data_IF_030571019226
#
_entry.id   IF_030571019226
#
_cell.length_a   1.000
_cell.length_b   1.000
_cell.length_c   1.000
_cell.angle_alpha   90.00
_cell.angle_beta   90.00
_cell.angle_gamma   90.00
#
_symmetry.space_group_name_H-M   'P 1'
#
loop_
_entity.id
_entity.type
_entity.pdbx_description
1 polymer ?
#
# COMPACT_ATOMS: atom_id res chain seq x y z
N UNK A 1 2.19 11.52 -23.45
CA UNK A 1 1.35 11.24 -22.55
C UNK A 1 0.10 12.49 -22.86
N UNK A 2 -1.16 12.29 -22.76
CA UNK A 2 -1.98 13.52 -22.82
C UNK A 2 -2.07 14.24 -21.33
N UNK A 3 -2.55 15.33 -21.64
CA UNK A 3 -2.46 16.43 -20.34
C UNK A 3 -3.60 15.48 -19.45
N UNK A 4 -4.97 15.06 -19.94
CA UNK A 4 -6.19 14.22 -19.83
C UNK A 4 -5.40 12.83 -18.45
N UNK A 5 -4.38 12.14 -19.06
CA UNK A 5 -4.09 10.82 -18.87
C UNK A 5 -3.42 11.30 -17.47
N UNK A 6 -1.86 12.12 -17.77
CA UNK A 6 -1.33 12.73 -16.58
C UNK A 6 -2.76 13.32 -15.11
N UNK A 7 -3.64 13.84 -15.89
CA UNK A 7 -4.54 14.42 -14.34
C UNK A 7 -5.10 13.21 -14.01
N UNK A 8 -5.83 12.02 -14.71
CA UNK A 8 -6.73 10.79 -13.84
C UNK A 8 -5.81 9.87 -13.33
N UNK A 9 -4.31 10.17 -13.90
CA UNK A 9 -3.10 8.84 -12.94
C UNK A 9 -2.58 9.71 -11.54
N UNK A 10 -3.21 10.98 -11.55
CA UNK A 10 -2.40 11.85 -10.44
C UNK A 10 -3.71 11.72 -9.27
N UNK A 11 -4.77 11.66 -10.04
CA UNK A 11 -5.82 11.69 -9.17
C UNK A 11 -5.90 10.19 -8.53
N UNK A 12 -5.48 9.62 -9.43
CA UNK A 12 -5.73 8.01 -9.00
C UNK A 12 -4.79 7.18 -7.82
N UNK A 13 -3.38 7.77 -8.13
CA UNK A 13 -2.70 8.76 -7.40
C UNK A 13 -2.84 8.46 -5.46
N UNK A 14 -3.51 10.05 -5.80
CA UNK A 14 -4.04 10.35 -4.75
C UNK A 14 -4.81 9.24 -3.82
N UNK A 15 -6.05 9.27 -4.89
CA UNK A 15 -6.48 7.78 -4.34
C UNK A 15 -6.02 6.93 -3.48
N UNK A 16 -5.39 6.13 -4.63
CA UNK A 16 -4.52 5.10 -4.07
C UNK A 16 -4.04 4.99 -2.64
N UNK A 17 -3.11 6.97 -2.35
CA UNK A 17 -2.51 6.78 -1.03
C UNK A 17 -4.01 7.26 -0.03
N UNK A 18 -4.51 8.20 -0.22
CA UNK A 18 -5.72 8.41 0.45
C UNK A 18 -5.89 7.49 1.26
N UNK A 19 -6.56 6.27 0.50
CA UNK A 19 -7.17 4.77 1.52
C UNK A 19 -6.25 3.89 1.65
N UNK A 20 -4.95 3.61 0.78
CA UNK A 20 -4.14 2.63 1.83
C UNK A 20 -3.42 3.33 2.71
N UNK A 21 -3.56 4.69 3.07
CA UNK A 21 -3.08 4.99 4.25
C UNK A 21 -3.85 4.30 5.93
N UNK A 22 -4.65 3.45 5.16
CA UNK A 22 -5.53 2.58 6.28
C UNK A 22 -4.49 1.27 6.91
N UNK A 23 -4.12 0.66 5.82
CA UNK A 23 -3.37 -0.40 5.73
C UNK A 23 -1.70 -0.43 5.76
N UNK A 24 -1.24 0.28 5.61
CA UNK A 24 0.03 1.22 5.24
C UNK A 24 0.80 1.53 6.36
N UNK A 25 0.37 3.03 6.68
CA UNK A 25 0.14 4.10 7.49
C UNK A 25 -0.11 3.76 9.09
N UNK A 26 -1.48 3.50 8.85
CA UNK A 26 -2.33 3.57 10.08
C UNK A 26 -2.00 2.43 11.08
N UNK A 27 -1.50 1.58 10.51
CA UNK A 27 -1.46 0.45 11.72
C UNK A 27 0.05 1.08 12.56
N UNK A 28 1.11 1.44 11.62
CA UNK A 28 1.99 1.90 13.04
C UNK A 28 2.06 3.43 13.53
N UNK A 29 1.62 4.30 12.80
CA UNK A 29 0.99 5.50 13.02
C UNK A 29 0.20 6.19 14.39
N UNK A 30 -0.74 4.26 14.48
CA UNK A 30 -1.52 4.60 15.70
C UNK A 30 -1.29 3.55 16.65
N UNK A 31 -0.65 2.61 16.13
CA UNK A 31 -0.19 1.64 16.86
C UNK A 31 1.49 1.34 18.09
N UNK A 32 1.66 2.80 17.53
CA UNK A 32 2.85 2.45 18.34
C UNK A 32 3.77 4.30 17.97
N UNK A 33 3.95 4.57 16.59
CA UNK A 33 4.78 5.38 16.05
C UNK A 33 4.88 6.84 16.65
N UNK A 34 3.21 6.67 16.80
CA UNK A 34 2.56 8.49 16.53
C UNK A 34 2.55 8.90 15.13
N UNK A 35 1.37 9.64 14.76
CA UNK A 35 1.02 10.22 13.75
C UNK A 35 1.80 11.19 12.95
N UNK A 36 2.48 12.15 14.35
CA UNK A 36 3.81 12.96 14.23
C UNK A 36 4.49 13.10 13.28
N UNK A 37 5.18 11.30 13.71
CA UNK A 37 6.47 10.95 13.26
C UNK A 37 6.17 10.12 11.63
N UNK A 38 5.22 9.57 11.96
CA UNK A 38 5.08 8.35 11.22
C UNK A 38 4.47 9.33 9.50
N UNK A 39 3.88 10.61 9.18
CA UNK A 39 3.71 11.04 8.29
C UNK A 39 4.76 11.61 7.73
N UNK A 40 5.67 12.49 7.97
CA UNK A 40 6.73 13.00 7.12
C UNK A 40 7.74 11.59 6.53
N UNK A 41 7.44 10.65 7.58
CA UNK A 41 8.14 9.65 7.38
C UNK A 41 7.99 8.62 6.33
N UNK A 42 6.37 8.41 6.47
CA UNK A 42 5.34 7.59 5.23
C UNK A 42 6.10 8.49 3.90
N UNK A 43 5.58 10.38 4.16
CA UNK A 43 5.87 10.69 2.40
C UNK A 43 7.28 10.52 2.03
N UNK A 44 8.27 10.63 2.86
CA UNK A 44 9.58 10.32 2.37
C UNK A 44 9.85 9.08 1.79
N UNK A 45 9.48 7.95 2.05
CA UNK A 45 9.86 7.14 1.78
C UNK A 45 8.66 6.33 0.75
N UNK A 46 7.69 6.86 0.65
CA UNK A 46 6.63 6.22 -0.72
C UNK A 46 7.27 7.18 -1.63
N UNK A 47 7.91 8.46 -1.42
CA UNK A 47 8.04 9.30 -2.46
C UNK A 47 9.51 9.05 -2.99
N UNK A 48 10.63 8.29 -2.24
CA UNK A 48 11.36 7.88 -2.69
C UNK A 48 11.55 6.41 -3.30
N UNK A 49 10.51 5.50 -2.83
CA UNK A 49 9.84 4.54 -3.54
C UNK A 49 9.35 4.42 -5.06
N UNK A 50 8.40 5.47 -4.88
CA UNK A 50 7.83 5.58 -6.50
C UNK A 50 8.73 6.46 -7.80
N UNK A 51 10.14 6.80 -7.50
CA UNK A 51 10.91 7.55 -7.97
C UNK A 51 12.03 6.53 -8.28
N UNK A 52 12.55 5.53 -7.17
CA UNK A 52 13.31 5.06 -7.48
C UNK A 52 13.16 3.05 -7.52
N UNK A 53 11.82 2.86 -8.00
CA UNK A 53 11.15 1.68 -8.17
C UNK A 53 11.91 1.14 -9.43
N UNK A 54 12.15 -0.41 -9.69
CA UNK A 54 12.10 -0.73 -10.89
C UNK A 54 10.89 -1.08 -11.78
N UNK A 55 10.04 -1.20 -10.91
CA UNK A 55 8.64 -1.02 -11.45
C UNK A 55 8.86 -0.08 -12.57
N UNK A 56 8.25 -0.65 -13.95
CA UNK A 56 7.59 0.29 -14.97
C UNK A 56 6.04 1.29 -14.90
N UNK A 57 5.86 2.11 -15.15
CA UNK A 57 4.62 2.11 -15.57
C UNK A 57 3.65 1.84 -15.87
N UNK A 58 2.87 0.98 -15.94
CA UNK A 58 1.76 0.57 -17.37
C UNK A 58 0.87 1.58 -17.70
N UNK A 59 1.16 2.01 -19.13
CA UNK A 59 0.39 3.09 -19.79
C UNK A 59 -1.38 2.09 -20.02
N UNK A 60 -2.49 2.56 -19.47
CA UNK A 60 -3.60 2.12 -20.09
C UNK A 60 -4.03 3.43 -21.01
N UNK A 61 -5.71 2.78 -21.62
CA UNK A 61 -6.08 4.28 -22.17
C UNK A 61 -6.95 5.04 -21.61
N UNK A 62 -7.29 5.67 -21.13
CA UNK A 62 -7.82 6.80 -20.68
C UNK A 62 -9.33 6.43 -20.16
N UNK A 63 -10.16 6.12 -20.64
CA UNK A 63 -11.32 5.21 -20.09
C UNK A 63 -11.18 4.32 -19.12
N UNK A 64 -9.81 3.10 -18.97
CA UNK A 64 -9.36 2.39 -17.49
C UNK A 64 -9.53 3.20 -16.54
N UNK A 65 -8.05 4.68 -17.41
CA UNK A 65 -8.02 5.19 -15.63
C UNK A 65 -9.06 5.77 -15.18
N UNK A 66 -10.09 5.80 -15.78
CA UNK A 66 -11.58 7.04 -15.59
C UNK A 66 -12.29 5.71 -14.82
N UNK A 67 -12.32 4.57 -15.32
CA UNK A 67 -13.14 3.61 -14.62
C UNK A 67 -12.90 2.93 -13.51
N UNK A 68 -11.01 2.67 -13.49
CA UNK A 68 -10.09 2.81 -11.59
C UNK A 68 -10.48 3.52 -10.64
N UNK A 69 -10.59 5.10 -11.08
CA UNK A 69 -11.21 6.63 -10.57
C UNK A 69 -12.11 5.95 -10.07
N UNK A 70 -13.15 5.93 -10.92
CA UNK A 70 -14.76 5.38 -10.57
C UNK A 70 -14.97 4.69 -9.50
N UNK A 71 -14.70 3.73 -9.89
CA UNK A 71 -14.47 2.31 -8.90
C UNK A 71 -13.80 2.74 -7.29
N UNK A 72 -12.65 3.22 -7.67
CA UNK A 72 -11.80 3.72 -6.33
C UNK A 72 -12.60 4.53 -5.06
N UNK A 73 -13.23 5.50 -6.12
CA UNK A 73 -14.23 6.60 -5.20
C UNK A 73 -15.47 6.37 -4.59
N UNK A 74 -15.95 4.93 -5.56
CA UNK A 74 -16.64 4.58 -4.83
C UNK A 74 -17.26 3.61 -3.49
N UNK A 75 -15.93 2.72 -3.16
CA UNK A 75 -15.70 1.89 -2.39
C UNK A 75 -14.95 2.41 -1.06
N UNK A 76 -14.17 3.57 -1.76
CA UNK A 76 -13.40 4.91 -0.38
C UNK A 76 -14.71 5.40 0.07
N UNK A 77 -16.04 6.04 -0.90
CA UNK A 77 -17.13 6.50 0.20
C UNK A 77 -17.48 5.10 1.16
N UNK A 78 -17.65 3.95 0.72
CA UNK A 78 -17.58 2.52 1.68
C UNK A 78 -16.79 2.35 2.48
N UNK A 79 -15.64 3.43 2.63
CA UNK A 79 -14.71 2.76 3.49
C UNK A 79 -13.80 1.59 3.41
N UNK A 80 -14.00 0.96 2.21
CA UNK A 80 -13.67 -0.37 2.39
C UNK A 80 -12.15 0.01 1.11
N UNK A 81 -11.04 -0.72 2.04
CA UNK A 81 -9.23 -0.65 1.42
C UNK A 81 -9.62 -1.52 -0.18
N UNK A 82 -9.25 -0.86 -1.13
CA UNK A 82 -9.27 -1.85 -2.65
C UNK A 82 -8.05 -1.96 -3.02
N UNK A 83 -7.46 -3.29 -3.54
CA UNK A 83 -6.34 -2.81 -4.21
C UNK A 83 -6.36 -3.14 -5.65
N UNK A 84 -6.39 -1.29 -6.02
CA UNK A 84 -6.60 -0.79 -7.53
C UNK A 84 -5.43 -1.47 -7.93
N UNK A 85 -4.23 -1.51 -7.80
CA UNK A 85 -3.07 -1.45 -8.81
C UNK A 85 -3.27 -3.20 -8.90
N UNK A 86 -3.77 -4.02 -8.60
CA UNK A 86 -4.19 -5.76 -8.66
C UNK A 86 -5.72 -5.33 -9.88
N UNK A 87 -6.50 -4.13 -9.90
CA UNK A 87 -7.51 -4.39 -10.44
C UNK A 87 -7.15 -3.50 -12.00
N UNK A 88 -6.41 -2.69 -12.11
CA UNK A 88 -5.60 -2.14 -13.38
C UNK A 88 -4.57 -3.22 -13.54
N UNK A 89 -4.00 -3.76 -12.89
CA UNK A 89 -3.23 -5.16 -13.88
C UNK A 89 -3.98 -5.70 -14.28
N UNK A 90 -5.19 -6.77 -13.83
CA UNK A 90 -5.60 -7.40 -14.09
C UNK A 90 -6.85 -6.90 -15.43
N UNK A 91 -6.73 -5.92 -15.75
CA UNK A 91 -7.16 -4.85 -16.88
C UNK A 91 -6.20 -5.43 -18.33
N UNK A 92 -5.33 -5.74 -18.02
CA UNK A 92 -4.20 -5.89 -18.90
C UNK A 92 -3.99 -7.60 -19.68
N UNK A 93 -4.96 -8.13 -18.88
CA UNK A 93 -5.09 -9.98 -18.63
C UNK A 93 -4.32 -10.24 -17.62
N UNK A 94 -4.58 -11.64 -17.18
CA UNK A 94 -4.40 -12.45 -15.70
C UNK A 94 -3.29 -13.14 -16.49
N UNK A 95 -1.98 -13.41 -16.18
CA UNK A 95 -0.91 -14.10 -15.97
C UNK A 95 -0.58 -15.07 -15.13
N UNK A 96 -0.69 -16.76 -15.19
CA UNK A 96 -0.59 -17.52 -14.15
C UNK A 96 0.71 -16.96 -12.97
N UNK A 97 1.77 -16.11 -13.51
CA UNK A 97 2.83 -15.58 -12.58
C UNK A 97 1.65 -14.92 -11.67
N UNK A 98 1.22 -13.86 -12.13
CA UNK A 98 0.24 -12.99 -11.38
C UNK A 98 -0.82 -13.36 -10.38
N UNK A 99 -1.69 -14.59 -11.23
CA UNK A 99 -2.46 -15.43 -10.04
C UNK A 99 -1.86 -16.05 -9.14
N UNK A 100 -0.55 -16.81 -9.42
CA UNK A 100 0.28 -17.48 -8.52
C UNK A 100 0.82 -16.46 -7.32
N UNK A 101 1.35 -15.33 -7.78
CA UNK A 101 1.67 -14.58 -6.76
C UNK A 101 0.39 -13.85 -5.80
N UNK A 102 -0.59 -13.55 -6.34
CA UNK A 102 -2.09 -13.06 -5.97
C UNK A 102 -3.04 -13.83 -4.84
N UNK A 103 -2.69 -15.14 -4.80
CA UNK A 103 -3.33 -16.51 -4.08
C UNK A 103 -2.27 -16.97 -3.17
N UNK A 104 -1.06 -17.09 -3.47
CA UNK A 104 -0.30 -17.86 -3.32
C UNK A 104 0.59 -16.36 -2.09
N UNK A 105 0.54 -15.45 -2.30
CA UNK A 105 0.87 -14.20 -0.66
C UNK A 105 -0.03 -14.37 0.61
N UNK A 106 -1.14 -14.52 0.48
CA UNK A 106 -2.18 -14.63 1.04
C UNK A 106 -1.69 -15.98 1.97
N UNK A 107 -1.58 -17.09 2.06
CA UNK A 107 -0.72 -17.69 2.80
C UNK A 107 0.31 -17.82 3.83
N UNK A 108 1.29 -17.38 2.33
CA UNK A 108 2.39 -16.78 2.78
C UNK A 108 2.39 -15.52 3.84
N UNK A 109 1.48 -14.66 3.73
CA UNK A 109 1.23 -13.42 4.79
C UNK A 109 0.76 -13.91 5.80
N UNK A 110 -0.22 -14.70 5.92
CA UNK A 110 -0.39 -15.41 7.08
C UNK A 110 0.48 -16.04 8.02
N UNK A 111 1.22 -17.43 7.47
CA UNK A 111 2.21 -17.61 7.84
C UNK A 111 3.56 -17.03 8.06
N UNK A 112 3.57 -15.86 7.52
CA UNK A 112 4.42 -14.88 8.19
C UNK A 112 4.06 -13.94 9.28
N UNK A 113 2.65 -13.43 9.61
CA UNK A 113 1.87 -13.24 10.69
C UNK A 113 2.24 -14.06 11.99
N UNK A 114 2.06 -15.21 11.79
CA UNK A 114 2.16 -16.36 12.65
C UNK A 114 3.87 -16.34 13.55
N UNK A 115 4.57 -16.05 12.87
CA UNK A 115 5.82 -15.97 12.71
C UNK A 115 6.58 -15.17 13.18
N UNK A 116 6.15 -13.60 12.62
CA UNK A 116 6.47 -12.16 13.15
C UNK A 116 6.26 -12.21 14.51
N UNK A 117 4.80 -12.48 14.53
CA UNK A 117 4.03 -12.41 15.55
C UNK A 117 4.43 -12.74 16.86
N UNK A 118 5.48 -14.34 16.96
CA UNK A 118 5.90 -14.64 17.78
C UNK A 118 7.41 -14.38 17.99
N UNK A 119 8.07 -13.71 16.74
CA UNK A 119 9.08 -13.11 17.01
C UNK A 119 9.50 -11.48 17.26
N UNK A 120 8.70 -10.63 17.38
CA UNK A 120 9.12 -9.69 16.95
C UNK A 120 8.79 -8.84 18.39
N UNK A 121 9.83 -7.99 18.95
CA UNK A 121 9.27 -7.30 20.05
C UNK A 121 9.63 -6.28 20.05
N UNK A 122 8.48 -5.42 20.16
CA UNK A 122 7.84 -4.06 19.59
C UNK A 122 8.86 -3.50 20.05
N UNK A 123 9.42 -1.86 19.07
CA UNK A 123 10.58 -0.88 19.87
C UNK A 123 10.27 -0.13 18.94
N UNK A 124 10.41 1.26 18.98
CA UNK A 124 10.48 2.31 18.54
C UNK A 124 11.17 2.73 17.43
N UNK A 125 12.88 1.89 17.35
CA UNK A 125 13.81 1.71 16.24
C UNK A 125 13.11 0.96 15.16
N UNK A 126 12.40 -0.29 15.43
CA UNK A 126 12.03 -1.00 14.64
C UNK A 126 10.81 -0.54 13.89
N UNK A 127 10.08 -0.03 14.98
CA UNK A 127 8.67 0.53 14.01
C UNK A 127 8.98 1.87 12.85
N UNK A 128 10.04 2.43 13.00
CA UNK A 128 10.18 3.64 12.51
C UNK A 128 11.15 2.92 10.94
N UNK A 129 11.98 1.63 11.08
CA UNK A 129 12.52 1.17 10.16
C UNK A 129 11.32 0.42 9.49
N UNK A 130 10.76 -0.19 9.73
CA UNK A 130 9.23 -1.39 8.88
C UNK A 130 8.64 0.16 8.63
N UNK A 131 8.01 1.16 9.26
CA UNK A 131 7.44 1.82 8.88
C UNK A 131 7.90 2.66 7.32
N UNK A 132 9.18 2.71 7.31
CA UNK A 132 10.02 3.19 6.24
C UNK A 132 10.39 2.50 4.86
N UNK A 133 10.29 0.98 5.27
CA UNK A 133 10.12 -0.06 4.62
C UNK A 133 9.15 -0.33 3.97
N UNK A 134 7.76 -0.50 4.56
CA UNK A 134 6.54 -0.50 3.97
C UNK A 134 5.98 0.76 3.33
N UNK A 135 6.75 2.03 3.37
CA UNK A 135 6.02 3.09 3.06
C UNK A 135 6.92 3.15 1.39
N UNK A 136 8.02 2.77 1.47
CA UNK A 136 8.54 2.63 0.81
C UNK A 136 8.65 1.24 -0.51
N UNK A 137 8.51 0.79 -0.18
CA UNK A 137 7.58 -0.39 -1.11
C UNK A 137 6.20 -0.26 -1.54
N UNK A 138 5.19 -0.03 -0.77
CA UNK A 138 3.76 0.88 -1.49
C UNK A 138 4.44 2.04 -2.83
N UNK A 139 4.96 2.69 -2.17
CA UNK A 139 5.82 4.00 -3.27
C UNK A 139 6.12 2.58 -4.93
N UNK A 140 7.00 1.79 -4.10
CA UNK A 140 7.83 1.16 -4.99
C UNK A 140 6.86 0.67 -6.12
N UNK A 141 6.07 -0.23 -5.02
CA UNK A 141 4.92 -1.52 -5.81
C UNK A 141 3.65 -0.61 -6.38
N UNK A 142 3.29 0.27 -6.02
CA UNK A 142 1.76 0.57 -6.05
C UNK A 142 1.80 1.69 -6.99
N UNK A 143 2.25 2.98 -6.71
CA UNK A 143 2.44 4.13 -6.95
C UNK A 143 3.47 3.98 -8.55
N UNK A 144 5.15 3.82 -8.16
CA UNK A 144 5.52 3.68 -9.58
C UNK A 144 4.70 3.20 -10.29
N UNK A 145 4.22 1.84 -10.00
CA UNK A 145 3.20 1.29 -11.59
C UNK A 145 1.92 2.01 -12.01
N UNK A 146 1.78 3.70 -11.49
CA UNK A 146 0.94 3.90 -12.16
C UNK A 146 1.67 5.00 -12.55
N UNK A 147 2.63 5.90 -12.16
CA UNK A 147 3.17 7.12 -12.58
C UNK A 147 4.63 7.30 -11.85
N UNK A 148 5.91 6.89 -11.87
CA UNK A 148 7.29 7.13 -11.79
C UNK A 148 7.70 8.66 -11.64
N UNK A 149 6.96 9.25 -12.38
CA UNK A 149 7.53 11.08 -12.27
C UNK A 149 7.27 11.63 -10.99
N UNK A 150 8.50 13.00 -11.29
CA UNK A 150 8.26 13.51 -9.95
C UNK A 150 6.85 14.57 -9.81
N UNK A 151 5.93 14.57 -10.49
CA UNK A 151 4.79 14.90 -10.37
C UNK A 151 3.75 13.95 -9.66
N UNK A 152 3.53 12.66 -9.46
CA UNK A 152 3.54 11.94 -8.19
C UNK A 152 3.44 12.02 -7.19
N UNK A 153 4.43 13.21 -6.46
CA UNK A 153 4.85 13.59 -5.05
C UNK A 153 3.47 13.98 -4.63
N UNK A 154 3.15 15.31 -5.60
CA UNK A 154 1.83 15.95 -5.02
C UNK A 154 0.50 15.24 -4.39
N UNK A 155 -0.37 14.54 -5.35
CA UNK A 155 -1.25 13.08 -4.61
C UNK A 155 -0.56 12.24 -3.58
N UNK A 156 0.90 11.94 -3.23
CA UNK A 156 1.39 11.30 -2.16
C UNK A 156 1.49 12.07 -1.30
N UNK A 157 1.65 13.40 -1.67
CA UNK A 157 1.82 14.49 0.33
C UNK A 157 0.17 14.62 0.82
N UNK A 158 -0.82 14.52 -0.57
CA UNK A 158 -2.15 14.81 -0.04
C UNK A 158 -2.53 14.18 0.46
N UNK A 159 -2.49 12.85 -0.27
CA UNK A 159 -2.96 11.73 0.13
C UNK A 159 -2.62 11.42 1.54
N UNK A 160 -1.55 11.35 1.87
CA UNK A 160 -1.16 11.12 3.29
C UNK A 160 -1.70 11.92 3.93
N UNK A 161 -1.57 13.06 4.18
CA UNK A 161 -1.93 14.24 4.68
C UNK A 161 -3.59 13.79 5.43
N UNK A 162 -4.92 13.67 3.73
CA UNK A 162 -5.98 13.61 4.14
C UNK A 162 -5.95 11.82 4.53
N UNK A 163 -5.53 11.56 4.18
CA UNK A 163 -5.42 9.84 4.74
C UNK A 163 -5.27 9.64 5.96
N UNK A 164 -4.16 10.42 6.73
CA UNK A 164 -4.02 10.09 8.48
C UNK A 164 -4.79 10.35 9.05
N UNK A 165 -5.78 11.12 8.94
CA UNK A 165 -7.57 11.44 10.06
C UNK A 165 -8.33 9.88 9.36
N UNK A 166 -8.04 9.69 8.23
CA UNK A 166 -8.96 8.69 7.57
C UNK A 166 -8.62 7.08 8.65
N UNK A 167 -7.22 7.01 8.30
CA UNK A 167 -7.05 5.96 8.90
C UNK A 167 -6.57 5.97 10.37
N UNK A 168 -7.46 7.05 11.30
CA UNK A 168 -7.52 6.29 12.72
C UNK A 168 -8.73 5.33 12.78
N UNK A 169 -9.30 5.05 11.63
CA UNK A 169 -10.46 3.91 11.26
C UNK A 169 -10.00 2.78 11.59
N UNK A 170 -8.67 2.77 11.37
CA UNK A 170 -8.02 1.24 11.82
C UNK A 170 -7.78 1.19 13.44
N UNK A 171 -7.98 1.78 14.16
CA UNK A 171 -7.96 1.29 15.58
C UNK A 171 -9.03 0.87 16.15
N UNK A 172 -10.49 1.18 15.70
CA UNK A 172 -12.08 0.80 15.55
C UNK A 172 -11.84 -0.40 14.79
N UNK A 173 -11.33 -0.57 13.88
CA UNK A 173 -11.78 -2.10 13.34
C UNK A 173 -10.64 -3.33 13.26
N UNK A 174 -9.75 -2.77 14.08
CA UNK A 174 -8.87 -3.74 14.00
C UNK A 174 -8.13 -4.08 15.55
N UNK A 175 -8.38 -3.28 16.21
CA UNK A 175 -7.57 -3.21 17.59
C UNK A 175 -6.11 -3.89 18.08
N UNK A 176 -5.36 -3.24 17.31
CA UNK A 176 -4.11 -3.40 16.85
C UNK A 176 -3.27 -3.54 18.25
N UNK A 177 -2.53 -4.96 18.91
CA UNK A 177 -1.57 -4.48 19.10
C UNK A 177 0.41 -3.54 18.80
N UNK A 178 0.64 -2.82 19.01
CA UNK A 178 1.99 -2.76 18.56
C UNK A 178 3.09 -3.73 17.97
N UNK A 179 2.83 -5.10 18.72
CA UNK A 179 3.21 -6.22 17.62
C UNK A 179 2.64 -6.69 16.29
N UNK A 180 1.33 -6.95 16.90
CA UNK A 180 0.30 -6.83 15.48
C UNK A 180 0.58 -6.23 14.27
N UNK A 181 0.97 -4.48 14.84
CA UNK A 181 1.00 -3.66 13.52
C UNK A 181 2.18 -4.07 12.79
N UNK A 182 3.20 -3.60 13.59
CA UNK A 182 4.95 -4.55 13.21
C UNK A 182 4.72 -5.68 12.10
N UNK A 183 4.43 -6.77 12.48
CA UNK A 183 4.05 -7.83 11.74
C UNK A 183 3.36 -7.75 10.34
N UNK A 184 2.29 -7.11 10.75
CA UNK A 184 1.18 -6.88 9.60
C UNK A 184 2.19 -6.21 8.46
N UNK A 185 2.90 -4.49 8.99
CA UNK A 185 3.59 -3.91 7.74
C UNK A 185 4.64 -4.41 7.31
N UNK A 186 5.85 -5.35 7.96
CA UNK A 186 6.83 -6.45 8.24
C UNK A 186 6.46 -7.25 6.72
N UNK A 187 5.01 -8.27 6.99
CA UNK A 187 4.57 -9.03 6.28
C UNK A 187 4.08 -8.24 4.84
N UNK A 188 3.51 -7.52 4.60
CA UNK A 188 3.26 -6.32 3.60
C UNK A 188 4.18 -5.86 3.07
N UNK A 189 5.25 -5.55 3.46
CA UNK A 189 6.77 -4.98 3.13
C UNK A 189 7.49 -6.27 2.22
N UNK A 190 7.83 -7.59 2.78
CA UNK A 190 8.06 -8.66 2.10
C UNK A 190 7.50 -8.98 1.15
N UNK A 191 6.24 -9.07 0.90
CA UNK A 191 5.60 -9.45 -0.12
C UNK A 191 5.33 -8.63 -1.09
N UNK A 192 5.24 -7.00 -1.03
CA UNK A 192 5.85 -6.47 -1.95
C UNK A 192 7.07 -6.26 -2.58
N UNK A 193 8.36 -6.77 -2.04
CA UNK A 193 9.52 -7.25 -2.94
C UNK A 193 9.56 -8.08 -3.40
N UNK A 194 8.97 -9.39 -3.07
CA UNK A 194 8.43 -10.36 -4.33
C UNK A 194 7.29 -9.45 -5.60
N UNK A 195 6.58 -9.04 -4.69
CA UNK A 195 5.35 -8.17 -6.08
C UNK A 195 6.29 -7.53 -7.19
N UNK A 196 7.12 -6.31 -6.38
CA UNK A 196 8.56 -5.65 -7.34
C UNK A 196 9.33 -6.69 -8.20
N UNK A 197 9.55 -7.33 -7.58
CA UNK A 197 11.05 -8.16 -8.33
C UNK A 197 10.00 -9.02 -9.72
N UNK A 198 8.68 -9.24 -9.65
CA UNK A 198 8.06 -9.63 -10.66
C UNK A 198 7.44 -9.36 -11.54
N UNK A 199 7.38 -7.38 -11.56
CA UNK A 199 6.72 -6.84 -11.97
C UNK A 199 5.41 -6.48 -11.75
N UNK A 200 4.38 -7.65 -10.70
CA UNK A 200 3.42 -7.71 -10.22
C UNK A 200 3.24 -6.56 -9.00
N UNK A 201 1.81 -5.65 -8.89
CA UNK A 201 1.71 -4.88 -8.22
C UNK A 201 0.57 -5.92 -7.05
N UNK A 202 0.95 -5.98 -5.79
CA UNK A 202 0.38 -6.27 -4.65
C UNK A 202 -0.83 -5.49 -4.05
N UNK A 203 -1.68 -6.69 -3.02
CA UNK A 203 -2.72 -5.81 -2.74
C UNK A 203 -1.92 -5.65 -1.05
N UNK A 204 -1.69 -4.40 -0.61
CA UNK A 204 -1.45 -4.39 0.84
C UNK A 204 -2.60 -4.44 1.62
N UNK A 205 -3.43 -4.27 1.03
CA UNK A 205 -4.41 -4.43 1.54
C UNK A 205 -5.02 -6.36 2.23
N UNK A 206 -4.59 -6.98 1.03
CA UNK A 206 -5.25 -8.77 1.50
C UNK A 206 -3.66 -9.19 2.33
N UNK A 207 -2.49 -8.27 1.93
CA UNK A 207 -1.25 -8.80 2.74
C UNK A 207 -1.55 -8.35 4.44
N UNK A 208 -1.86 -7.05 4.40
CA UNK A 208 -1.98 -6.45 5.99
C UNK A 208 -3.30 -7.70 6.78
N UNK A 209 -4.37 -8.23 5.59
CA UNK A 209 -5.40 -9.03 6.43
C UNK A 209 -4.81 -9.97 6.57
N UNK A 210 -4.73 -11.18 5.82
CA UNK A 210 -4.29 -11.82 5.60
C UNK A 210 -3.02 -12.44 7.05
N UNK A 211 -2.22 -11.44 7.25
CA UNK A 211 -1.03 -11.70 8.17
C UNK A 211 -1.95 -11.60 9.33
N UNK A 212 -2.74 -10.57 9.12
CA UNK A 212 -3.62 -10.51 10.98
C UNK A 212 -4.72 -11.98 11.40
N UNK A 213 -4.42 -12.31 10.39
CA UNK A 213 -5.39 -14.18 10.26
C UNK A 213 -4.33 -15.02 10.92
N UNK A 214 -3.09 -14.31 10.59
CA UNK A 214 -2.49 -15.56 11.33
C UNK A 214 -1.87 -15.31 12.26
N UNK A 215 -1.87 -13.94 12.99
CA UNK A 215 -1.68 -13.60 13.90
C UNK A 215 -2.46 -13.80 15.38
N UNK A 216 -3.48 -13.87 14.89
CA UNK A 216 -4.50 -14.19 15.41
C UNK A 216 -4.90 -15.29 16.37
#
# INVERSE_FOLDING_TARGET
>A
MGVVDLALQLALIFALVYNNSLVVMGPLAWGGVSPRRALPLMILAESAGALLSPMRPLAFSTPYYAAALAFYLAFTLARIALPISVFLYALRGLNATALAIWFGTAPAAALAGYALGRGLRPSQPLALLILAAVGFMFGANNIAFINDTPWALLPIILGNILGLKFSRWIIKLYAFSFSGALSASASATLIAVLGTAFGVPISFTFATYSTLLGAA
#
